data_IF_208216642836
#
_entry.id   IF_208216642836
#
_cell.length_a   1.000
_cell.length_b   1.000
_cell.length_c   1.000
_cell.angle_alpha   90.00
_cell.angle_beta   90.00
_cell.angle_gamma   90.00
#
_symmetry.space_group_name_H-M   'P 1'
#
loop_
_entity.id
_entity.type
_entity.pdbx_description
1 polymer ?
#
# COMPACT_ATOMS: atom_id res chain seq x y z
N UNK A 1 10.95 -25.17 -6.70
CA UNK A 1 11.20 -26.17 -6.42
C UNK A 1 10.95 -26.72 -5.71
N UNK A 2 10.07 -28.19 -4.94
CA UNK A 2 9.52 -28.71 -3.83
C UNK A 2 10.86 -28.78 -3.10
N UNK A 3 11.39 -30.26 -3.89
CA UNK A 3 12.93 -30.44 -3.50
C UNK A 3 13.62 -30.26 -2.36
N UNK A 4 14.12 -28.29 -3.13
CA UNK A 4 14.88 -27.79 -2.60
C UNK A 4 14.57 -27.72 -0.91
N UNK A 5 13.25 -26.89 -1.07
CA UNK A 5 12.72 -26.62 0.34
C UNK A 5 12.66 -27.88 1.28
N UNK A 6 12.30 -28.90 0.87
CA UNK A 6 12.21 -29.90 1.84
C UNK A 6 13.78 -30.49 2.46
N UNK A 7 14.43 -30.67 1.63
CA UNK A 7 15.91 -30.11 2.19
C UNK A 7 16.15 -29.72 3.33
N UNK A 8 16.12 -28.19 3.25
CA UNK A 8 16.29 -27.01 4.07
C UNK A 8 15.43 -27.74 5.57
N UNK A 9 13.77 -27.40 4.98
CA UNK A 9 13.06 -27.63 6.34
C UNK A 9 13.54 -29.03 7.47
N UNK A 10 13.70 -30.15 6.16
CA UNK A 10 13.84 -31.48 7.00
C UNK A 10 15.45 -31.24 7.84
N UNK A 11 16.32 -29.97 7.58
CA UNK A 11 17.80 -30.26 7.93
C UNK A 11 17.63 -29.20 9.24
N UNK A 12 16.54 -28.21 9.22
CA UNK A 12 16.22 -27.18 10.30
C UNK A 12 15.21 -26.64 10.53
N UNK A 13 14.65 -28.19 11.17
CA UNK A 13 13.09 -28.06 11.97
C UNK A 13 13.04 -29.73 12.09
N UNK A 14 12.05 -29.65 13.11
CA UNK A 14 11.62 -30.90 13.87
C UNK A 14 9.77 -30.72 13.12
N UNK A 15 9.13 -32.15 13.43
CA UNK A 15 7.88 -31.64 12.98
C UNK A 15 7.08 -31.45 14.25
N UNK A 16 5.84 -30.53 13.58
CA UNK A 16 5.07 -29.53 14.36
C UNK A 16 5.79 -28.36 14.75
N UNK A 17 6.94 -28.40 14.14
CA UNK A 17 7.64 -26.31 14.25
C UNK A 17 6.98 -25.71 13.61
N UNK A 18 7.04 -24.28 13.83
CA UNK A 18 6.95 -23.42 12.95
C UNK A 18 7.51 -23.00 11.92
N UNK A 19 7.20 -22.79 10.40
CA UNK A 19 7.78 -22.49 9.40
C UNK A 19 7.13 -21.09 9.22
N UNK A 20 7.98 -19.57 9.05
CA UNK A 20 7.47 -18.31 8.53
C UNK A 20 7.82 -18.22 7.24
N UNK A 21 7.57 -17.66 6.31
CA UNK A 21 7.44 -17.52 4.92
C UNK A 21 7.03 -16.10 4.77
N UNK A 22 7.82 -14.55 4.32
CA UNK A 22 7.05 -13.33 4.52
C UNK A 22 7.10 -13.47 2.92
N UNK A 23 7.71 -13.95 2.06
CA UNK A 23 7.83 -13.82 0.60
C UNK A 23 6.98 -14.63 -0.16
N UNK A 24 5.90 -15.57 0.22
CA UNK A 24 5.54 -16.95 0.44
C UNK A 24 5.13 -17.03 -1.68
N UNK A 25 4.91 -15.62 -2.12
CA UNK A 25 5.01 -15.82 -3.70
C UNK A 25 3.79 -17.15 -4.16
N UNK A 26 3.61 -17.43 -4.97
CA UNK A 26 2.86 -19.16 -5.01
C UNK A 26 2.65 -20.27 -4.02
N UNK A 27 3.42 -20.15 -2.53
CA UNK A 27 3.45 -20.96 -1.66
C UNK A 27 4.15 -22.00 -1.33
N UNK A 28 5.08 -22.23 -2.12
CA UNK A 28 5.45 -23.55 -2.10
C UNK A 28 6.22 -23.61 -0.55
N UNK A 29 6.90 -23.15 0.26
CA UNK A 29 7.13 -23.25 1.45
C UNK A 29 6.20 -23.48 2.74
N UNK A 30 5.02 -23.17 2.34
CA UNK A 30 3.98 -23.51 3.09
C UNK A 30 3.49 -24.56 2.54
N UNK A 31 3.31 -25.14 1.31
CA UNK A 31 3.14 -26.74 0.63
C UNK A 31 4.05 -27.68 1.41
N UNK A 32 5.53 -27.22 1.00
CA UNK A 32 6.59 -28.24 1.74
C UNK A 32 6.21 -28.71 3.30
N UNK A 33 6.21 -27.57 4.36
CA UNK A 33 5.99 -27.75 5.49
C UNK A 33 4.54 -28.41 6.02
N UNK A 34 3.56 -28.03 5.21
CA UNK A 34 1.91 -28.50 5.62
C UNK A 34 2.40 -30.30 5.70
N UNK A 35 3.06 -31.01 3.72
CA UNK A 35 3.27 -31.92 3.91
C UNK A 35 4.67 -33.00 4.99
N UNK A 36 4.78 -31.79 5.50
CA UNK A 36 5.81 -32.41 6.62
C UNK A 36 5.49 -32.35 7.80
N UNK A 37 4.08 -32.31 8.02
CA UNK A 37 4.10 -31.89 9.23
C UNK A 37 4.10 -30.56 10.15
N UNK A 38 5.01 -30.01 9.51
CA UNK A 38 4.88 -28.56 10.16
C UNK A 38 4.07 -27.34 10.33
N UNK A 39 4.00 -26.75 10.81
CA UNK A 39 3.06 -25.28 10.83
C UNK A 39 3.79 -24.66 9.96
N UNK A 40 2.95 -23.76 9.73
CA UNK A 40 3.29 -22.59 8.72
C UNK A 40 2.47 -21.28 8.92
N UNK A 41 3.69 -19.77 8.74
CA UNK A 41 2.85 -18.88 8.70
C UNK A 41 3.68 -18.46 6.77
N UNK A 42 2.66 -18.05 6.21
CA UNK A 42 2.90 -17.30 4.86
C UNK A 42 2.35 -15.80 4.55
N UNK A 43 3.18 -14.99 4.41
CA UNK A 43 2.59 -13.83 4.03
C UNK A 43 2.98 -13.20 2.13
N UNK A 44 2.20 -12.61 1.42
CA UNK A 44 3.06 -11.70 0.52
C UNK A 44 1.55 -10.51 0.00
N UNK A 45 2.39 -9.24 -0.48
CA UNK A 45 2.10 -8.44 -0.55
C UNK A 45 0.93 -8.27 -1.74
N UNK A 46 1.02 -9.08 -2.51
CA UNK A 46 -0.16 -9.18 -3.84
C UNK A 46 -0.94 -10.56 -3.42
N UNK A 47 -2.03 -9.38 -3.80
CA UNK A 47 -3.32 -10.33 -3.85
C UNK A 47 -3.72 -11.67 -4.81
N UNK A 48 -2.95 -11.48 -5.67
CA UNK A 48 -2.79 -12.51 -6.85
C UNK A 48 -2.05 -13.63 -6.02
N UNK A 49 -0.71 -13.31 -5.49
CA UNK A 49 -0.12 -14.43 -5.21
C UNK A 49 -0.67 -15.39 -3.81
N UNK A 50 -1.40 -14.63 -3.12
CA UNK A 50 -2.13 -14.86 -1.86
C UNK A 50 -2.95 -15.86 -2.30
N UNK A 51 -3.78 -15.34 -3.44
CA UNK A 51 -4.86 -16.39 -3.79
C UNK A 51 -4.22 -17.79 -4.63
N UNK A 52 -2.99 -17.38 -5.21
CA UNK A 52 -2.86 -18.73 -5.99
C UNK A 52 -2.05 -19.50 -4.60
N UNK A 53 -1.41 -19.26 -3.58
CA UNK A 53 -0.74 -19.89 -2.45
C UNK A 53 -2.17 -20.15 -1.40
N UNK A 54 -3.00 -19.69 -1.25
CA UNK A 54 -4.89 -20.40 -1.02
C UNK A 54 -4.77 -21.28 -1.89
N UNK A 55 -5.30 -21.45 -3.25
CA UNK A 55 -5.54 -22.46 -3.75
C UNK A 55 -4.66 -23.26 -4.10
N UNK A 56 -3.71 -23.60 -3.90
CA UNK A 56 -2.43 -24.09 -3.39
C UNK A 56 -2.43 -25.51 -2.22
N UNK A 57 -3.02 -24.63 -1.05
CA UNK A 57 -3.02 -25.13 0.40
C UNK A 57 -4.57 -26.20 0.16
N UNK A 58 -5.33 -25.35 -0.31
CA UNK A 58 -6.91 -26.36 -0.65
C UNK A 58 -6.86 -27.72 -1.46
N UNK A 59 -5.45 -27.62 -2.15
CA UNK A 59 -5.08 -28.92 -3.16
C UNK A 59 -4.19 -29.87 -2.29
N UNK A 60 -3.67 -29.25 -1.38
CA UNK A 60 -2.33 -30.10 -0.78
C UNK A 60 -3.21 -31.04 0.46
N UNK A 61 -4.12 -30.00 1.24
CA UNK A 61 -4.88 -30.65 1.96
C UNK A 61 -6.25 -31.52 1.41
N UNK A 62 -5.89 -31.27 0.63
CA UNK A 62 -7.52 -32.90 0.05
C UNK A 62 -6.63 -33.86 -0.67
N UNK A 63 -5.20 -33.69 -1.08
CA UNK A 63 -4.39 -34.71 -1.16
C UNK A 63 -4.01 -35.64 -0.09
N UNK A 64 -3.83 -34.91 1.16
CA UNK A 64 -3.34 -35.44 2.69
C UNK A 64 -4.30 -36.02 2.88
N UNK A 65 -5.57 -35.49 2.76
CA UNK A 65 -6.97 -36.55 3.24
C UNK A 65 -7.05 -37.56 2.27
N UNK A 66 -6.81 -37.46 1.01
CA UNK A 66 -7.07 -39.02 0.49
C UNK A 66 -6.16 -39.85 0.37
N UNK A 67 -5.16 -39.22 0.92
CA UNK A 67 -3.81 -40.26 1.84
C UNK A 67 -3.77 -40.62 3.41
N UNK A 68 -5.31 -40.54 3.85
CA UNK A 68 -5.35 -40.48 5.40
C UNK A 68 -4.35 -39.64 6.01
N UNK A 69 -3.91 -39.11 5.86
CA UNK A 69 -3.13 -38.01 6.55
C UNK A 69 -3.47 -36.85 7.03
N UNK A 70 -3.33 -36.48 8.14
CA UNK A 70 -3.76 -35.69 9.24
C UNK A 70 -3.08 -34.15 8.22
N UNK A 71 -4.12 -33.25 8.45
CA UNK A 71 -3.97 -31.68 7.90
C UNK A 71 -4.94 -30.93 8.98
N UNK A 72 -4.08 -29.43 8.70
CA UNK A 72 -4.62 -28.55 9.43
C UNK A 72 -5.47 -27.57 8.94
N UNK A 73 -6.52 -26.89 9.19
CA UNK A 73 -7.22 -25.87 9.01
C UNK A 73 -6.27 -24.23 9.48
N UNK A 74 -6.63 -23.34 7.59
CA UNK A 74 -5.68 -22.15 7.72
C UNK A 74 -6.84 -21.10 7.53
N UNK A 75 -6.67 -19.99 8.41
CA UNK A 75 -7.21 -18.75 7.90
C UNK A 75 -6.41 -17.85 7.11
N UNK A 76 -6.78 -16.96 6.08
CA UNK A 76 -6.39 -15.80 5.85
C UNK A 76 -7.15 -14.69 6.12
N UNK A 77 -5.75 -14.03 7.06
CA UNK A 77 -5.83 -12.99 7.34
C UNK A 77 -5.05 -11.94 6.51
N UNK A 78 -5.92 -10.84 6.36
CA UNK A 78 -5.49 -9.42 5.53
C UNK A 78 -5.34 -7.99 6.35
N UNK A 79 -4.19 -7.48 6.56
CA UNK A 79 -3.96 -6.73 7.30
C UNK A 79 -4.55 -5.57 6.48
N UNK A 80 -5.23 -4.79 7.23
CA UNK A 80 -5.77 -3.16 7.05
C UNK A 80 -6.96 -3.10 5.67
N UNK A 81 -7.80 -4.39 6.13
CA UNK A 81 -9.10 -4.73 4.86
C UNK A 81 -10.35 -4.60 5.43
N UNK A 82 -10.53 -3.68 7.06
CA UNK A 82 -11.89 -4.13 7.28
C UNK A 82 -12.73 -2.47 7.30
N UNK A 83 -11.56 -1.65 7.12
CA UNK A 83 -11.80 0.06 7.24
C UNK A 83 -12.59 0.53 5.38
N UNK A 84 -11.49 0.03 4.89
CA UNK A 84 -11.42 0.85 3.46
C UNK A 84 -12.79 0.00 2.28
N UNK A 85 -12.48 -1.14 2.74
CA UNK A 85 -13.68 -2.27 1.89
C UNK A 85 -15.51 -1.80 2.51
N UNK A 86 -15.65 -0.33 3.40
CA UNK A 86 -16.76 0.08 3.72
C UNK A 86 -17.29 1.14 2.60
N UNK A 87 -16.01 1.94 2.27
CA UNK A 87 -15.98 2.49 1.15
C UNK A 87 -15.47 2.17 -0.24
N UNK A 88 -15.46 1.15 -0.27
CA UNK A 88 -15.13 0.91 -1.52
C UNK A 88 -15.94 -0.41 -2.13
N UNK A 89 -16.61 -0.87 -1.37
CA UNK A 89 -17.80 -2.24 -1.52
C UNK A 89 -18.67 -2.07 -2.49
N UNK A 90 -19.00 -2.39 -3.64
CA UNK A 90 -20.45 -2.18 -4.61
C UNK A 90 -21.13 -3.77 -4.62
N UNK A 91 -22.34 -3.62 -4.38
CA UNK A 91 -22.94 -4.20 -4.50
C UNK A 91 -23.20 -5.13 -6.19
N UNK A 92 -22.66 -5.99 -6.03
CA UNK A 92 -22.36 -6.52 -7.27
C UNK A 92 -23.73 -6.93 -8.19
N UNK A 93 -25.10 -7.13 -7.61
CA UNK A 93 -26.23 -7.54 -8.08
C UNK A 93 -26.89 -6.17 -8.21
N UNK A 94 -26.66 -5.01 -8.07
CA UNK A 94 -27.36 -3.64 -8.38
C UNK A 94 -27.66 -3.57 -9.91
N UNK A 95 -28.10 -3.18 -10.22
CA UNK A 95 -28.09 -2.09 -11.85
C UNK A 95 -27.02 -1.16 -12.00
N UNK A 96 -26.31 -0.88 -13.26
CA UNK A 96 -25.16 -0.26 -13.08
C UNK A 96 -25.40 1.72 -12.97
N UNK A 97 -26.89 1.97 -12.96
CA UNK A 97 -27.08 3.32 -12.33
C UNK A 97 -27.26 3.24 -11.19
N UNK A 98 -27.48 2.14 -10.25
CA UNK A 98 -27.75 1.85 -8.76
C UNK A 98 -26.04 2.20 -7.95
N UNK A 99 -25.41 1.43 -8.99
CA UNK A 99 -23.85 0.63 -8.66
C UNK A 99 -23.29 2.57 -8.78
N UNK A 100 -22.99 2.81 -9.69
CA UNK A 100 -22.84 4.53 -9.71
C UNK A 100 -23.53 5.32 -8.80
N UNK A 101 -24.73 5.44 -8.31
CA UNK A 101 -24.96 6.10 -7.49
C UNK A 101 -24.36 5.65 -5.78
N UNK A 102 -24.64 4.58 -6.02
CA UNK A 102 -23.94 4.18 -4.72
C UNK A 102 -22.42 4.43 -3.86
N UNK A 103 -21.41 4.25 -5.64
CA UNK A 103 -20.26 4.49 -5.56
C UNK A 103 -20.12 6.19 -5.21
N UNK A 104 -21.14 6.99 -5.85
CA UNK A 104 -20.85 8.67 -5.68
C UNK A 104 -20.60 8.86 -4.57
N UNK A 105 -21.87 8.17 -3.37
CA UNK A 105 -22.41 8.95 -2.00
C UNK A 105 -21.44 7.82 -1.15
N UNK A 106 -20.81 6.71 -1.58
CA UNK A 106 -19.18 6.30 -0.84
C UNK A 106 -18.18 7.66 -0.93
N UNK A 107 -18.05 7.86 -2.27
CA UNK A 107 -16.95 8.80 -2.38
C UNK A 107 -17.16 10.09 -2.08
N UNK A 108 -17.91 10.61 -1.66
CA UNK A 108 -18.70 11.78 -0.86
C UNK A 108 -18.19 11.29 0.48
N UNK A 109 -18.82 10.33 1.41
CA UNK A 109 -18.61 10.12 2.72
C UNK A 109 -16.88 9.84 2.69
N UNK A 110 -16.45 9.25 2.17
CA UNK A 110 -15.11 8.91 2.21
C UNK A 110 -14.41 10.50 1.88
N UNK A 111 -14.46 11.74 0.96
CA UNK A 111 -13.87 12.79 1.19
C UNK A 111 -14.64 13.90 2.17
N UNK A 112 -15.69 13.46 2.69
CA UNK A 112 -16.14 14.36 4.36
C UNK A 112 -15.28 13.81 5.24
N UNK A 113 -14.94 11.96 5.39
CA UNK A 113 -14.12 11.78 6.47
C UNK A 113 -12.82 12.12 6.88
N UNK A 114 -12.51 12.53 5.44
CA UNK A 114 -10.86 13.30 5.34
C UNK A 114 -10.75 14.05 5.61
N UNK A 115 -11.46 15.12 5.17
CA UNK A 115 -11.53 16.43 5.20
C UNK A 115 -11.59 17.06 7.17
N UNK A 116 -12.86 16.34 7.76
CA UNK A 116 -12.81 15.89 8.88
C UNK A 116 -11.69 15.80 9.44
N UNK A 117 -10.81 14.73 9.44
CA UNK A 117 -10.07 14.18 9.94
C UNK A 117 -8.34 14.87 9.99
N UNK A 118 -8.42 15.75 8.73
CA UNK A 118 -7.50 16.66 8.56
C UNK A 118 -7.87 17.95 9.03
N UNK A 119 -8.98 18.64 9.28
CA UNK A 119 -9.62 19.75 9.71
C UNK A 119 -9.20 20.61 8.55
N UNK A 120 -9.96 20.41 7.50
CA UNK A 120 -10.11 21.15 6.02
C UNK A 120 -11.73 21.40 5.88
N UNK A 121 -11.39 22.55 5.31
CA UNK A 121 -12.76 23.23 5.38
C UNK A 121 -13.05 22.86 3.46
N UNK A 122 -14.54 21.93 3.27
CA UNK A 122 -14.93 21.46 2.40
C UNK A 122 -14.62 22.39 1.05
N UNK A 123 -14.15 22.52 -0.09
CA UNK A 123 -14.92 23.67 -1.10
C UNK A 123 -15.12 23.12 -2.53
N UNK A 124 -15.78 23.52 -3.02
CA UNK A 124 -16.08 23.56 -4.15
C UNK A 124 -15.76 24.57 -5.70
N UNK A 125 -16.07 24.40 -6.95
CA UNK A 125 -15.90 24.67 -8.04
C UNK A 125 -14.34 24.45 -8.73
N UNK A 126 -14.05 23.27 -7.84
CA UNK A 126 -12.26 22.67 -7.96
C UNK A 126 -12.55 21.50 -9.13
N UNK A 127 -11.76 21.15 -9.80
CA UNK A 127 -11.97 19.43 -10.71
C UNK A 127 -10.70 19.05 -9.41
N UNK A 128 -9.69 19.14 -8.99
CA UNK A 128 -8.83 18.31 -8.05
C UNK A 128 -9.37 18.49 -6.54
N UNK A 129 -9.55 19.95 -5.88
CA UNK A 129 -9.09 19.83 -5.00
C UNK A 129 -10.66 19.78 -3.98
N UNK A 130 -10.91 19.07 -2.95
CA UNK A 130 -11.65 18.86 -2.07
C UNK A 130 -11.89 19.74 -0.73
N UNK A 131 -11.16 20.24 -0.19
CA UNK A 131 -10.57 20.84 0.30
C UNK A 131 -9.63 22.22 0.99
N UNK A 132 -9.78 23.01 2.03
CA UNK A 132 -8.65 23.85 2.19
C UNK A 132 -8.54 23.91 3.91
N UNK A 133 -7.04 24.06 4.01
CA UNK A 133 -6.31 23.95 5.13
C UNK A 133 -5.36 25.10 5.45
N UNK A 134 -5.78 26.20 6.36
CA UNK A 134 -4.05 26.99 6.65
C UNK A 134 -3.94 27.70 5.25
N UNK A 135 -4.95 28.27 4.66
CA UNK A 135 -4.69 28.88 3.22
C UNK A 135 -3.75 27.59 1.87
N UNK A 136 -3.84 26.49 2.12
CA UNK A 136 -3.33 25.38 1.33
C UNK A 136 -4.77 25.36 0.87
N UNK A 137 -4.77 24.79 -0.60
CA UNK A 137 -5.94 24.35 -1.60
C UNK A 137 -5.38 22.31 -1.12
N UNK A 138 -6.43 21.61 -0.42
CA UNK A 138 -6.58 19.94 -0.08
C UNK A 138 -7.11 19.19 -1.23
N UNK A 139 -6.40 18.51 -1.84
CA UNK A 139 -6.40 17.14 -2.92
C UNK A 139 -6.62 16.12 -2.45
N UNK A 140 -7.48 15.20 -1.97
CA UNK A 140 -7.59 14.15 -1.91
C UNK A 140 -7.42 12.92 -2.34
N UNK A 141 -6.11 11.97 -2.80
CA UNK A 141 -5.91 10.75 -3.54
C UNK A 141 -7.37 9.37 -3.53
N UNK A 142 -7.25 8.90 -4.40
CA UNK A 142 -8.56 7.69 -4.36
C UNK A 142 -8.17 6.73 -3.35
N UNK A 143 -9.39 6.09 -2.75
CA UNK A 143 -9.80 5.35 -1.64
C UNK A 143 -8.49 4.30 -1.83
N UNK A 144 -8.52 3.31 -3.25
CA UNK A 144 -8.16 2.27 -3.68
C UNK A 144 -7.16 2.26 -4.45
N UNK A 145 -6.46 3.03 -5.15
CA UNK A 145 -5.51 3.46 -5.77
C UNK A 145 -4.40 4.15 -5.13
N UNK A 146 -2.90 4.04 -5.78
CA UNK A 146 -2.56 5.08 -5.41
C UNK A 146 -2.32 6.28 -5.68
N UNK A 147 -1.85 7.47 -5.48
CA UNK A 147 -1.69 8.68 -5.91
C UNK A 147 -0.53 8.32 -7.06
N UNK A 148 -0.97 9.06 -8.17
CA UNK A 148 -0.03 8.43 -9.23
C UNK A 148 0.64 10.11 -9.99
N UNK A 149 1.58 9.73 -10.73
CA UNK A 149 2.42 11.07 -11.61
C UNK A 149 1.20 12.38 -12.44
N UNK A 150 -0.04 11.32 -12.87
CA UNK A 150 -1.08 11.65 -13.38
C UNK A 150 -1.85 12.54 -12.99
N UNK A 151 -2.10 12.35 -11.67
CA UNK A 151 -3.39 12.87 -10.55
C UNK A 151 -2.38 14.43 -10.15
N UNK A 152 -1.10 14.40 -9.80
CA UNK A 152 -0.29 15.27 -9.75
C UNK A 152 -0.35 16.27 -10.88
N UNK A 153 0.16 15.87 -11.67
CA UNK A 153 -0.18 16.86 -13.05
C UNK A 153 -1.59 17.58 -12.82
N UNK A 154 -2.30 16.73 -13.19
CA UNK A 154 -3.68 17.48 -12.97
C UNK A 154 -3.94 18.35 -11.85
N UNK A 155 -3.46 18.44 -10.81
CA UNK A 155 -3.36 19.61 -9.73
C UNK A 155 -2.43 20.23 -10.03
N UNK A 156 -1.26 20.24 -10.87
CA UNK A 156 -0.17 21.42 -11.11
C UNK A 156 -1.13 21.97 -11.73
N UNK A 157 -1.37 21.45 -12.87
CA UNK A 157 -2.36 22.26 -14.38
C UNK A 157 -3.55 23.13 -14.00
N UNK A 158 -4.18 22.35 -12.79
CA UNK A 158 -5.40 23.50 -12.13
C UNK A 158 -4.51 24.20 -11.48
N UNK A 159 -3.44 24.55 -10.68
CA UNK A 159 -2.59 25.16 -9.64
C UNK A 159 -1.95 26.37 -10.99
N UNK A 160 -1.78 26.05 -12.00
CA UNK A 160 -1.63 27.22 -12.92
C UNK A 160 -2.96 28.05 -13.36
N UNK A 161 -3.67 27.69 -13.94
CA UNK A 161 -4.96 27.99 -14.66
C UNK A 161 -5.48 28.81 -13.36
N UNK A 162 -5.35 28.95 -12.25
CA UNK A 162 -6.70 29.22 -10.83
C UNK A 162 -5.63 30.06 -10.17
N UNK A 163 -3.76 30.18 -10.28
CA UNK A 163 -3.35 30.56 -9.76
C UNK A 163 -2.77 30.23 -8.13
N UNK A 164 -3.15 29.31 -7.84
CA UNK A 164 -2.85 28.50 -6.82
C UNK A 164 -1.36 28.39 -6.75
N UNK A 165 -0.72 28.53 -5.39
CA UNK A 165 1.09 28.72 -4.90
C UNK A 165 0.89 27.25 -4.06
N UNK A 166 -0.39 26.80 -3.41
CA UNK A 166 -0.01 25.92 -2.28
C UNK A 166 -0.95 25.07 -2.36
N UNK A 167 -0.31 23.66 -1.81
CA UNK A 167 -1.52 22.35 -2.00
C UNK A 167 -1.17 21.35 -1.03
N UNK A 168 -1.88 20.66 -0.66
CA UNK A 168 -1.50 19.72 0.32
C UNK A 168 -2.16 18.39 -0.23
N UNK A 169 -1.55 17.66 -0.77
CA UNK A 169 -1.90 16.05 -1.38
C UNK A 169 -2.11 15.14 -0.51
N UNK A 170 -3.23 14.52 -0.08
CA UNK A 170 -3.33 13.38 0.97
C UNK A 170 -3.97 12.20 0.23
N UNK A 171 -2.68 11.53 0.48
CA UNK A 171 -3.28 9.78 0.01
C UNK A 171 -3.04 8.89 0.76
N UNK A 172 -3.69 7.79 0.79
CA UNK A 172 -2.59 6.08 1.56
C UNK A 172 -1.32 5.78 1.04
N UNK A 173 -1.37 5.84 -0.39
CA UNK A 173 -0.54 5.62 -0.70
C UNK A 173 0.42 6.40 -2.20
N UNK A 174 1.40 6.36 -2.59
CA UNK A 174 1.74 6.91 -3.67
C UNK A 174 2.91 6.37 -4.42
N UNK A 175 2.84 6.62 -5.50
CA UNK A 175 3.31 5.87 -6.85
C UNK A 175 5.33 5.87 -6.48
N UNK A 176 5.96 4.63 -6.34
CA UNK A 176 7.08 4.82 -6.44
C UNK A 176 7.81 5.60 -7.87
N UNK A 177 9.06 6.38 -7.00
CA UNK A 177 9.65 7.22 -7.92
C UNK A 177 8.85 8.51 -8.36
N UNK A 178 7.80 8.62 -7.39
CA UNK A 178 7.37 10.19 -7.58
C UNK A 178 7.70 11.46 -7.36
N UNK A 179 8.51 10.89 -5.92
CA UNK A 179 9.22 11.98 -4.93
C UNK A 179 10.84 11.94 -5.01
N UNK A 180 11.77 12.36 -5.45
CA UNK A 180 11.02 13.95 -5.41
C UNK A 180 10.82 14.44 -6.45
N UNK A 181 10.87 14.19 -7.78
CA UNK A 181 10.82 14.83 -9.16
C UNK A 181 9.91 15.57 -9.34
N UNK A 182 8.55 15.19 -8.87
CA UNK A 182 7.45 15.92 -9.24
C UNK A 182 6.96 17.33 -7.96
N UNK A 183 8.18 17.31 -7.05
CA UNK A 183 8.33 18.07 -6.11
C UNK A 183 8.82 19.39 -7.07
N UNK A 184 10.04 19.04 -7.50
CA UNK A 184 11.08 19.89 -8.14
C UNK A 184 10.51 20.10 -9.13
N UNK A 185 9.48 19.86 -9.80
CA UNK A 185 8.56 20.07 -10.91
C UNK A 185 8.22 21.34 -10.56
N UNK A 186 7.28 21.17 -9.63
CA UNK A 186 5.88 21.94 -8.82
C UNK A 186 6.87 23.16 -8.71
N UNK A 187 7.73 22.90 -7.73
CA UNK A 187 8.67 24.16 -7.38
C UNK A 187 9.00 25.03 -8.64
N UNK A 188 9.63 24.34 -9.82
CA UNK A 188 10.01 25.30 -10.74
C UNK A 188 9.02 26.03 -11.25
N UNK A 189 7.71 25.56 -11.13
CA UNK A 189 6.44 26.20 -11.69
C UNK A 189 5.69 27.40 -10.30
N UNK A 190 6.50 27.46 -9.24
CA UNK A 190 5.76 28.00 -8.19
C UNK A 190 5.30 27.74 -7.19
N UNK A 191 4.48 26.30 -7.38
CA UNK A 191 3.88 25.71 -6.58
C UNK A 191 4.22 24.70 -5.12
N UNK A 192 3.91 25.33 -4.18
CA UNK A 192 4.38 24.30 -2.86
C UNK A 192 3.64 23.66 -2.40
N UNK A 193 4.08 22.14 -3.10
CA UNK A 193 3.33 20.69 -2.79
C UNK A 193 3.40 20.08 -1.57
N UNK A 194 3.11 19.79 -0.92
CA UNK A 194 3.07 18.76 0.30
C UNK A 194 2.45 18.01 0.33
N UNK A 195 3.15 16.42 -0.50
CA UNK A 195 2.27 15.47 -0.21
C UNK A 195 1.80 14.66 1.51
N UNK A 196 1.17 14.52 1.88
CA UNK A 196 0.75 13.87 3.24
C UNK A 196 -0.07 12.19 3.16
N UNK A 197 0.55 11.44 4.11
CA UNK A 197 0.04 9.99 4.38
C UNK A 197 -1.37 10.22 4.96
N UNK A 198 -2.29 9.87 4.09
CA UNK A 198 -3.75 9.72 5.31
C UNK A 198 -3.25 8.28 6.15
N UNK A 199 -3.45 8.92 7.57
CA UNK A 199 -2.90 7.75 8.72
C UNK A 199 -4.28 6.61 8.84
N UNK A 200 -4.29 5.13 9.20
CA UNK A 200 -5.41 4.66 9.38
C UNK A 200 -6.53 4.88 10.37
N UNK A 201 -5.73 5.80 11.44
CA UNK A 201 -6.72 6.31 12.26
C UNK A 201 -7.86 7.46 12.13
N UNK A 202 -7.78 7.72 10.61
CA UNK A 202 -8.87 8.31 9.63
C UNK A 202 -10.37 7.24 10.12
N UNK A 203 -9.99 6.38 9.94
CA UNK A 203 -11.17 5.27 10.30
C UNK A 203 -11.75 5.28 11.61
N UNK A 204 -11.17 5.69 12.92
CA UNK A 204 -11.26 5.23 14.20
C UNK A 204 -12.34 6.87 14.26
N UNK A 205 -13.15 6.80 14.93
CA UNK A 205 -14.48 8.08 15.19
C UNK A 205 -13.78 8.38 16.23
N UNK A 206 -13.14 8.14 16.92
CA UNK A 206 -12.91 8.67 18.46
C UNK A 206 -11.32 9.24 18.58
N UNK A 207 -10.82 8.75 17.58
CA UNK A 207 -8.99 9.31 17.52
C UNK A 207 -9.68 10.37 16.57
N UNK A 208 -10.59 10.85 15.50
CA UNK A 208 -11.03 12.22 14.70
C UNK A 208 -11.33 13.15 15.88
N UNK A 209 -12.65 12.77 16.76
CA UNK A 209 -13.01 13.50 17.73
C UNK A 209 -12.18 13.80 18.48
N UNK A 210 -11.06 12.98 19.32
CA UNK A 210 -10.36 13.37 20.07
C UNK A 210 -9.41 14.61 19.84
N UNK A 211 -9.16 14.53 18.34
CA UNK A 211 -8.26 15.54 17.37
C UNK A 211 -6.89 14.69 17.93
N UNK A 212 -6.54 12.72 17.50
CA UNK A 212 -5.37 12.36 17.87
C UNK A 212 -4.78 12.03 16.35
N UNK A 213 -5.68 12.28 15.21
CA UNK A 213 -5.24 12.21 14.01
C UNK A 213 -4.28 12.82 13.59
N UNK A 214 -2.74 12.80 13.03
CA UNK A 214 -1.57 12.90 12.69
C UNK A 214 -1.10 12.82 11.11
N UNK A 215 -1.10 13.87 10.41
CA UNK A 215 -0.71 13.53 9.37
C UNK A 215 0.52 13.91 8.72
N UNK A 216 1.72 12.82 8.41
CA UNK A 216 2.99 13.28 8.05
C UNK A 216 3.07 12.87 6.99
N UNK A 217 3.97 13.86 6.29
CA UNK A 217 4.53 14.03 5.04
C UNK A 217 5.31 12.76 4.66
N UNK A 218 5.42 12.95 2.97
CA UNK A 218 6.22 11.86 2.32
C UNK A 218 7.23 11.83 2.52
N UNK A 219 8.58 10.83 3.10
CA UNK A 219 9.38 10.58 3.50
C UNK A 219 10.17 10.04 2.04
N UNK A 220 10.99 10.88 1.72
CA UNK A 220 12.56 10.47 0.37
C UNK A 220 13.50 10.17 0.71
N UNK A 221 14.10 9.38 0.14
CA UNK A 221 15.75 9.12 0.52
C UNK A 221 16.00 9.21 -1.13
N UNK A 222 17.06 9.86 -1.70
CA UNK A 222 17.87 9.71 -2.30
C UNK A 222 19.07 9.31 -2.03
N UNK A 223 19.73 8.72 -2.81
CA UNK A 223 20.96 7.77 -3.08
C UNK A 223 21.90 7.76 -4.39
N UNK A 224 22.85 7.93 -3.69
CA UNK A 224 24.03 7.89 -5.37
C UNK A 224 24.92 7.03 -5.18
N UNK A 225 24.62 6.23 -5.56
CA UNK A 225 26.04 5.10 -6.03
C UNK A 225 27.57 5.35 -6.85
N UNK A 226 28.28 4.36 -5.94
CA UNK A 226 29.31 4.96 -6.41
C UNK A 226 30.19 3.51 -6.56
N UNK A 227 30.16 3.14 -7.53
CA UNK A 227 29.96 2.02 -8.31
C UNK A 227 31.89 1.65 -8.73
N UNK A 228 32.59 0.65 -8.29
CA UNK A 228 34.27 0.62 -8.83
C UNK A 228 34.14 -0.79 -9.22
N UNK A 229 35.19 -1.00 -10.58
CA UNK A 229 34.62 -1.67 -10.74
C UNK A 229 36.00 -3.07 -10.70
N UNK A 230 35.75 -4.12 -10.63
CA UNK A 230 37.00 -5.31 -9.69
C UNK A 230 38.34 -5.29 -10.97
N UNK A 231 39.40 -5.52 -10.46
CA UNK A 231 40.49 -5.65 -10.69
C UNK A 231 41.27 -6.91 -10.94
N UNK A 232 41.64 -7.90 -11.63
CA UNK A 232 42.27 -8.87 -11.57
C UNK A 232 42.67 -9.33 -10.02
N UNK A 233 42.13 -10.02 -9.50
CA UNK A 233 42.60 -10.68 -8.02
C UNK A 233 41.66 -10.04 -7.36
N UNK A 234 41.06 -8.63 -7.38
CA UNK A 234 40.32 -7.79 -6.73
C UNK A 234 38.47 -7.43 -6.70
N UNK A 235 37.83 -8.16 -6.02
CA UNK A 235 36.58 -7.87 -6.37
C UNK A 235 35.78 -6.22 -6.25
N UNK A 236 35.08 -6.12 -7.14
CA UNK A 236 34.46 -5.07 -8.13
C UNK A 236 33.75 -4.66 -6.04
N UNK A 237 33.67 -3.55 -6.05
CA UNK A 237 32.75 -2.74 -4.74
C UNK A 237 31.77 -1.44 -5.24
N UNK A 238 30.42 -2.03 -4.46
CA UNK A 238 29.32 -0.59 -4.41
C UNK A 238 29.23 0.07 -2.76
N UNK A 239 29.21 0.89 -2.96
CA UNK A 239 28.87 2.07 -2.31
C UNK A 239 27.89 2.94 -2.39
N UNK A 240 27.33 3.08 -1.61
CA UNK A 240 26.32 3.73 -1.52
C UNK A 240 26.00 5.09 -0.85
N UNK A 241 26.04 6.62 -1.21
CA UNK A 241 26.02 8.27 -0.45
C UNK A 241 24.94 8.23 -0.06
N UNK A 242 23.80 8.55 0.96
CA UNK A 242 22.62 9.39 1.52
C UNK A 242 22.83 10.69 0.83
N UNK A 243 22.17 11.03 -0.48
CA UNK A 243 22.09 12.34 -0.88
C UNK A 243 21.45 13.93 -0.15
N UNK A 244 19.85 13.31 -0.10
CA UNK A 244 19.05 13.69 0.22
C UNK A 244 18.30 12.76 1.21
N UNK A 245 17.42 13.28 2.15
CA UNK A 245 16.32 12.37 2.87
C UNK A 245 15.23 13.57 3.70
N UNK A 246 13.76 13.09 3.33
CA UNK A 246 13.02 14.17 3.83
C UNK A 246 12.30 13.40 5.68
N UNK A 247 13.16 13.97 6.75
CA UNK A 247 12.61 13.06 8.10
C UNK A 247 12.08 14.04 9.14
N UNK A 248 10.84 14.24 9.06
CA UNK A 248 10.35 14.89 9.84
C UNK A 248 8.80 14.21 10.56
#
# INVERSE_FOLDING_TARGET
PEALLERIIKTSSNEGDLIADFFSGSGTTAAVAEKLGRKWIATDLGKFAVHTTRKRMIGVQRQLKEEGKNYRAFEILNLGKYERQHFVGINPNLREEQQRKQLEEKEAAFLDLILRAYRAEKVEGFITFNGKRAGRLVAIGPVNMPVTRLFVEEIILECRKKHITKVDILGFEFEMGLFPNVLDEARGKGIDLAPKYIPAEVFDKRAVEKNQVVFHDVAYIEVKPHVREGKRGEPGSVAVELTDFSVF
#
